data_IF_210348546055
#
_entry.id   IF_210348546055
#
_cell.length_a   1.000
_cell.length_b   1.000
_cell.length_c   1.000
_cell.angle_alpha   90.00
_cell.angle_beta   90.00
_cell.angle_gamma   90.00
#
_symmetry.space_group_name_H-M   'P 1'
#
loop_
_entity.id
_entity.type
_entity.pdbx_description
1 polymer ?
#
# COMPACT_ATOMS: atom_id res chain seq x y z
N UNK A 1 -32.86 -5.80 -23.85
CA UNK A 1 -31.68 -6.22 -23.63
C UNK A 1 -31.36 -7.37 -22.25
N UNK A 2 -30.85 -8.39 -22.48
CA UNK A 2 -30.49 -9.10 -21.38
C UNK A 2 -29.86 -8.52 -20.14
N UNK A 3 -30.17 -8.46 -18.84
CA UNK A 3 -29.63 -8.40 -18.05
C UNK A 3 -29.47 -9.56 -17.48
N UNK A 4 -27.43 -9.65 -16.78
CA UNK A 4 -27.25 -10.10 -15.80
C UNK A 4 -26.81 -9.93 -14.46
N UNK A 5 -26.99 -11.10 -13.35
CA UNK A 5 -26.50 -10.82 -12.21
C UNK A 5 -25.94 -11.46 -11.51
N UNK A 6 -25.08 -10.68 -11.46
CA UNK A 6 -23.79 -11.48 -10.39
C UNK A 6 -23.49 -10.49 -8.72
N UNK A 7 -23.90 -11.72 -7.71
CA UNK A 7 -23.82 -11.80 -6.54
C UNK A 7 -22.19 -12.22 -5.67
N UNK A 8 -21.88 -11.74 -4.62
CA UNK A 8 -20.70 -11.98 -4.16
C UNK A 8 -21.31 -11.78 -2.85
N UNK A 9 -21.71 -12.91 -1.58
CA UNK A 9 -21.76 -12.59 0.11
C UNK A 9 -20.39 -13.36 0.53
N UNK A 10 -20.13 -12.46 1.64
CA UNK A 10 -19.26 -13.06 2.93
C UNK A 10 -19.84 -12.58 3.86
N UNK A 11 -19.29 -13.85 5.10
CA UNK A 11 -19.60 -13.71 6.34
C UNK A 11 -18.24 -12.64 6.74
N UNK A 12 -18.68 -11.44 7.71
CA UNK A 12 -17.67 -10.91 8.42
C UNK A 12 -17.61 -11.14 9.94
N UNK A 13 -16.36 -10.99 10.71
CA UNK A 13 -16.47 -11.26 12.26
C UNK A 13 -16.80 -9.86 12.36
N UNK A 14 -17.79 -9.12 12.60
CA UNK A 14 -17.83 -7.39 12.73
C UNK A 14 -19.49 -7.35 13.15
N UNK A 15 -19.93 -6.48 13.77
CA UNK A 15 -20.96 -6.20 13.88
C UNK A 15 -21.49 -4.95 12.62
N UNK A 16 -22.82 -5.15 12.23
CA UNK A 16 -23.56 -5.06 10.78
C UNK A 16 -23.25 -3.35 10.81
N UNK A 17 -23.24 -2.68 11.65
CA UNK A 17 -23.21 -1.04 12.02
C UNK A 17 -21.73 -0.87 11.87
N UNK A 18 -20.25 -1.74 12.28
CA UNK A 18 -19.12 -1.35 11.71
C UNK A 18 -18.52 -1.71 10.38
N UNK A 19 -19.44 -2.35 9.83
CA UNK A 19 -18.97 -3.19 8.02
C UNK A 19 -19.86 -1.84 7.79
N UNK A 20 -20.69 -1.40 7.80
CA UNK A 20 -21.76 -0.13 7.08
C UNK A 20 -20.88 0.81 7.30
N UNK A 21 -20.49 1.14 8.33
CA UNK A 21 -19.94 2.38 8.91
C UNK A 21 -18.15 2.91 7.97
N UNK A 22 -17.67 1.37 8.03
CA UNK A 22 -16.45 1.27 7.28
C UNK A 22 -16.60 1.65 5.36
N UNK A 23 -17.83 1.64 5.24
CA UNK A 23 -18.15 1.42 4.00
C UNK A 23 -18.40 3.12 3.80
N UNK A 24 -18.90 4.31 4.81
CA UNK A 24 -19.08 5.35 4.38
C UNK A 24 -17.82 6.38 4.69
N UNK A 25 -17.11 5.55 5.31
CA UNK A 25 -15.92 6.80 5.66
C UNK A 25 -14.95 6.54 4.13
N UNK A 26 -14.42 8.30 4.67
CA UNK A 26 -12.79 8.74 3.33
C UNK A 26 -11.82 7.27 3.34
N UNK A 27 -11.85 7.08 2.22
CA UNK A 27 -10.62 6.13 1.77
C UNK A 27 -11.35 4.58 1.40
N UNK A 28 -12.85 4.50 1.47
CA UNK A 28 -13.37 3.15 1.25
C UNK A 28 -13.64 3.13 0.14
N UNK A 29 -13.48 3.37 -0.98
CA UNK A 29 -13.72 3.25 -2.61
C UNK A 29 -12.13 3.05 -3.05
N UNK A 30 -10.97 3.66 -2.42
CA UNK A 30 -9.65 3.52 -3.07
C UNK A 30 -9.10 2.77 -2.17
N UNK A 31 -9.91 2.07 -0.69
CA UNK A 31 -8.98 0.49 -0.49
C UNK A 31 -9.81 -0.48 -1.26
N UNK A 32 -10.71 -0.48 -1.54
CA UNK A 32 -11.57 -1.77 -2.22
C UNK A 32 -11.06 -1.91 -4.13
N UNK A 33 -10.86 -0.55 -4.45
CA UNK A 33 -9.71 -0.48 -5.59
C UNK A 33 -8.66 -1.54 -5.74
N UNK A 34 -9.07 -2.59 -6.73
CA UNK A 34 -8.18 -3.39 -6.73
C UNK A 34 -6.81 -2.99 -7.22
N UNK A 35 -5.49 -2.98 -6.41
CA UNK A 35 -4.22 -2.63 -7.05
C UNK A 35 -3.46 -2.82 -8.74
N UNK A 36 -4.23 -4.02 -9.16
CA UNK A 36 -4.09 -4.33 -10.83
C UNK A 36 -5.30 -3.77 -11.79
N UNK A 37 -6.33 -2.86 -11.13
CA UNK A 37 -7.27 -2.09 -11.81
C UNK A 37 -7.18 -0.84 -11.02
N UNK A 38 -6.26 -0.17 -11.08
CA UNK A 38 -6.47 0.72 -9.92
C UNK A 38 -7.50 2.29 -10.90
N UNK A 39 -8.12 2.81 -10.28
CA UNK A 39 -9.46 4.13 -10.23
C UNK A 39 -8.42 4.94 -10.03
N UNK A 40 -9.18 6.72 -10.37
CA UNK A 40 -8.74 7.52 -10.08
C UNK A 40 -10.20 8.26 -9.89
N UNK A 41 -10.42 8.58 -8.38
CA UNK A 41 -11.62 9.90 -8.05
C UNK A 41 -11.44 10.60 -8.85
N UNK A 42 -12.14 11.38 -9.24
CA UNK A 42 -11.79 12.83 -9.89
C UNK A 42 -12.92 13.78 -8.98
N UNK A 43 -13.88 13.35 -9.69
CA UNK A 43 -15.14 14.03 -7.98
C UNK A 43 -15.68 13.18 -7.22
N UNK A 44 -16.05 13.48 -5.88
CA UNK A 44 -17.00 12.97 -5.12
C UNK A 44 -17.75 14.20 -4.59
N UNK A 45 -19.31 13.57 -4.40
CA UNK A 45 -20.08 14.50 -3.24
C UNK A 45 -20.99 13.30 -2.37
N UNK A 46 -21.01 14.13 -0.97
CA UNK A 46 -22.17 13.48 -0.14
C UNK A 46 -22.25 11.97 0.33
N UNK A 47 -20.44 11.17 0.03
CA UNK A 47 -20.44 10.05 0.13
C UNK A 47 -21.62 8.90 -0.10
N UNK A 48 -22.45 7.94 0.36
CA UNK A 48 -23.14 7.02 0.22
C UNK A 48 -24.29 7.28 0.11
N UNK A 49 -24.89 8.10 0.46
CA UNK A 49 -26.45 8.25 1.16
C UNK A 49 -26.48 9.38 -0.57
N UNK A 50 -28.15 8.92 -0.79
CA UNK A 50 -29.20 8.94 -1.93
C UNK A 50 -28.70 10.36 -2.75
N UNK A 51 -28.82 11.03 -3.60
CA UNK A 51 -28.22 12.12 -4.09
C UNK A 51 -26.64 12.04 -4.56
N UNK A 52 -25.61 11.54 -3.77
CA UNK A 52 -24.32 11.06 -3.77
C UNK A 52 -24.08 10.70 -5.18
N UNK A 53 -22.50 11.73 -5.39
CA UNK A 53 -22.22 11.38 -7.14
C UNK A 53 -20.81 11.16 -6.81
N UNK A 54 -20.36 10.18 -8.11
CA UNK A 54 -18.88 9.68 -7.53
C UNK A 54 -18.55 9.85 -9.31
N UNK A 55 -17.36 10.86 -9.90
CA UNK A 55 -16.71 10.57 -11.09
C UNK A 55 -15.31 10.26 -11.07
N UNK A 56 -15.55 8.78 -11.84
CA UNK A 56 -14.27 8.05 -11.46
C UNK A 56 -13.47 8.39 -13.34
N UNK A 57 -11.99 8.25 -13.42
CA UNK A 57 -11.24 7.72 -14.57
C UNK A 57 -10.72 6.45 -14.12
N UNK A 58 -10.83 5.91 -15.18
CA UNK A 58 -10.68 4.31 -15.45
C UNK A 58 -10.44 3.76 -16.84
N UNK A 59 -9.71 2.51 -16.86
CA UNK A 59 -9.34 2.05 -17.99
C UNK A 59 -9.85 0.88 -18.52
N UNK A 60 -10.13 0.80 -19.76
CA UNK A 60 -10.32 -0.28 -20.04
C UNK A 60 -9.41 -0.92 -21.63
N UNK A 61 -8.33 -1.80 -21.13
CA UNK A 61 -7.14 -1.92 -21.26
C UNK A 61 -6.25 -0.87 -21.39
N UNK A 62 -5.45 -0.56 -22.63
CA UNK A 62 -4.77 1.25 -22.80
C UNK A 62 -5.94 2.43 -22.92
N UNK A 63 -7.49 2.31 -22.97
CA UNK A 63 -8.37 3.12 -23.17
C UNK A 63 -8.97 3.85 -22.27
N UNK A 64 -8.58 5.34 -21.84
CA UNK A 64 -9.34 5.93 -20.40
C UNK A 64 -10.67 6.13 -20.42
N UNK A 65 -11.73 5.70 -19.97
CA UNK A 65 -13.24 6.41 -20.06
C UNK A 65 -13.47 6.85 -18.56
N UNK A 66 -14.49 7.83 -18.36
CA UNK A 66 -14.90 8.10 -17.44
C UNK A 66 -16.58 7.32 -16.79
N UNK A 67 -16.35 6.54 -15.80
CA UNK A 67 -17.30 6.11 -14.57
C UNK A 67 -18.29 7.20 -14.09
N UNK A 68 -19.17 7.43 -14.60
CA UNK A 68 -20.39 8.54 -13.37
C UNK A 68 -21.10 7.96 -12.95
N UNK A 69 -21.24 7.54 -11.22
CA UNK A 69 -22.19 6.69 -10.61
C UNK A 69 -23.01 7.76 -9.65
N UNK A 70 -24.28 7.89 -9.10
CA UNK A 70 -25.30 7.87 -8.65
C UNK A 70 -25.62 7.13 -7.46
N UNK A 71 -25.43 7.01 -6.17
CA UNK A 71 -26.25 6.57 -5.53
C UNK A 71 -27.88 7.08 -5.24
N UNK A 72 -28.54 6.07 -5.05
CA UNK A 72 -30.21 6.06 -6.18
C UNK A 72 -30.71 5.53 -4.25
N UNK A 73 -30.23 4.08 -3.68
CA UNK A 73 -31.02 4.24 -2.74
C UNK A 73 -30.32 4.09 -1.09
N UNK A 74 -30.56 4.36 0.10
CA UNK A 74 -29.91 4.52 1.02
C UNK A 74 -30.43 4.18 2.32
N UNK A 75 -30.11 3.14 3.09
CA UNK A 75 -31.53 2.56 4.48
C UNK A 75 -30.24 1.92 5.11
N UNK A 76 -29.86 3.03 6.49
CA UNK A 76 -28.56 2.95 7.81
C UNK A 76 -28.47 1.21 8.17
N UNK A 77 -27.53 1.19 7.87
CA UNK A 77 -26.62 -0.35 8.41
C UNK A 77 -27.79 -1.46 7.79
N UNK A 78 -27.87 -1.28 6.55
CA UNK A 78 -28.95 -2.28 5.64
C UNK A 78 -28.14 -2.21 3.99
N UNK A 79 -28.58 -1.20 3.66
CA UNK A 79 -28.37 -1.34 2.02
C UNK A 79 -27.77 0.07 1.92
N UNK A 80 -26.98 0.26 0.46
CA UNK A 80 -26.69 1.63 -0.41
C UNK A 80 -26.73 0.80 -1.58
N UNK A 81 -27.23 1.84 -2.80
CA UNK A 81 -27.07 1.37 -3.80
C UNK A 81 -26.40 2.34 -5.01
N UNK A 82 -26.30 1.97 -5.69
CA UNK A 82 -25.41 3.18 -6.95
C UNK A 82 -25.67 2.67 -8.41
N UNK A 83 -26.12 3.09 -9.42
CA UNK A 83 -26.27 3.40 -10.84
C UNK A 83 -25.30 3.88 -11.37
N UNK A 84 -24.97 3.36 -12.53
CA UNK A 84 -23.94 4.35 -13.43
C UNK A 84 -25.21 5.17 -14.19
N UNK A 85 -24.60 6.59 -14.00
CA UNK A 85 -25.33 7.37 -15.01
C UNK A 85 -24.28 7.45 -16.29
N UNK A 86 -23.09 7.56 -16.39
CA UNK A 86 -22.39 7.56 -17.44
C UNK A 86 -20.87 6.11 -17.39
N UNK A 87 -21.02 5.35 -18.23
CA UNK A 87 -20.50 4.43 -18.30
C UNK A 87 -20.46 3.86 -19.79
N UNK A 88 -19.36 2.29 -19.46
CA UNK A 88 -19.44 1.13 -20.77
C UNK A 88 -20.41 0.30 -21.01
N UNK A 89 -21.00 0.17 -19.59
CA UNK A 89 -22.30 -0.53 -19.50
C UNK A 89 -23.46 0.22 -20.40
N UNK A 90 -24.64 -0.62 -20.95
CA UNK A 90 -25.87 -0.24 -20.85
C UNK A 90 -26.57 0.28 -19.65
N UNK A 91 -26.62 -1.03 -18.90
CA UNK A 91 -27.08 -0.67 -17.75
C UNK A 91 -26.36 -0.88 -16.35
N UNK A 92 -26.41 -0.47 -15.47
CA UNK A 92 -25.20 -1.05 -14.35
C UNK A 92 -26.15 -0.45 -12.85
N UNK A 93 -26.62 -1.09 -12.32
CA UNK A 93 -26.84 -1.52 -10.91
C UNK A 93 -26.08 -2.05 -9.35
N UNK A 94 -25.48 -1.46 -8.64
CA UNK A 94 -24.63 -1.89 -7.48
C UNK A 94 -25.29 -1.87 -6.27
N UNK A 95 -25.48 -3.10 -5.77
CA UNK A 95 -26.52 -2.60 -4.66
C UNK A 95 -25.65 -3.42 -3.44
N UNK A 96 -25.11 -2.87 -2.25
CA UNK A 96 -24.64 -3.18 -1.38
C UNK A 96 -25.52 -3.71 -0.49
N UNK A 97 -25.38 -4.32 0.55
CA UNK A 97 -26.44 -5.52 1.38
C UNK A 97 -25.65 -5.83 2.58
N UNK A 98 -26.55 -5.28 3.72
CA UNK A 98 -25.86 -6.05 5.07
C UNK A 98 -26.74 -6.71 6.03
N UNK A 99 -26.57 -7.74 6.18
CA UNK A 99 -27.36 -8.73 7.15
C UNK A 99 -27.12 -9.26 8.57
N UNK A 100 -27.30 -8.77 9.57
CA UNK A 100 -26.95 -8.89 10.44
C UNK A 100 -26.75 -10.63 10.98
N UNK A 101 -25.89 -11.25 11.41
CA UNK A 101 -25.57 -12.35 12.01
C UNK A 101 -25.02 -12.55 13.28
N UNK A 102 -26.27 -12.57 14.28
CA UNK A 102 -25.85 -12.24 15.65
C UNK A 102 -25.56 -10.88 16.07
N UNK A 103 -24.57 -10.54 17.17
CA UNK A 103 -24.40 -9.72 17.82
C UNK A 103 -23.34 -9.16 17.09
N UNK A 104 -21.90 -9.91 16.54
CA UNK A 104 -20.57 -9.77 16.59
C UNK A 104 -19.78 -10.30 14.79
N UNK A 105 -21.12 -10.54 14.06
CA UNK A 105 -20.90 -10.87 12.67
C UNK A 105 -22.04 -10.62 11.69
N UNK A 106 -21.97 -10.43 10.56
CA UNK A 106 -22.90 -9.91 9.47
C UNK A 106 -22.54 -10.51 8.23
N UNK A 107 -23.37 -10.91 7.24
CA UNK A 107 -23.01 -11.02 6.16
C UNK A 107 -23.22 -9.56 5.17
N UNK A 108 -21.99 -9.38 4.06
CA UNK A 108 -22.42 -8.63 3.53
C UNK A 108 -22.60 -8.93 2.01
N UNK A 109 -23.30 -8.65 1.37
CA UNK A 109 -23.49 -9.32 -0.05
C UNK A 109 -23.46 -7.80 -1.37
N UNK A 110 -22.41 -8.18 -2.08
CA UNK A 110 -22.40 -7.03 -3.36
C UNK A 110 -22.98 -7.89 -4.73
N UNK A 111 -24.33 -7.40 -5.10
CA UNK A 111 -25.27 -7.43 -5.95
C UNK A 111 -25.00 -6.40 -7.19
N UNK A 112 -24.44 -7.00 -8.01
CA UNK A 112 -24.24 -6.02 -9.62
C UNK A 112 -25.84 -6.60 -10.35
N UNK A 113 -26.63 -5.78 -10.80
CA UNK A 113 -27.07 -6.07 -11.92
C UNK A 113 -26.88 -5.33 -13.11
N UNK A 114 -26.20 -5.66 -14.40
CA UNK A 114 -25.77 -5.64 -15.58
C UNK A 114 -26.47 -5.87 -16.73
N UNK A 115 -26.16 -5.16 -18.02
CA UNK A 115 -27.00 -5.30 -19.54
C UNK A 115 -25.13 -4.56 -19.93
N UNK A 116 -24.76 -5.37 -21.38
CA UNK A 116 -23.38 -4.76 -22.02
C UNK A 116 -24.25 -4.37 -23.45
N UNK A 117 -23.44 -3.07 -23.71
CA UNK A 117 -24.18 -2.32 -25.41
C UNK A 117 -24.17 -2.98 -26.11
N UNK A 118 -23.52 -3.85 -26.68
CA UNK A 118 -23.16 -4.50 -27.70
C UNK A 118 -23.91 -6.24 -27.59
N UNK A 119 -24.15 -6.03 -29.40
CA UNK A 119 -25.19 -7.28 -30.26
C UNK A 119 -24.78 -8.48 -30.20
N UNK A 120 -25.39 -9.65 -30.62
CA UNK A 120 -26.09 -10.98 -30.23
C UNK A 120 -24.77 -11.88 -30.66
N UNK A 121 -23.87 -11.63 -31.46
CA UNK A 121 -22.47 -12.62 -31.47
C UNK A 121 -21.34 -12.50 -30.63
N UNK A 122 -21.34 -11.57 -30.09
CA UNK A 122 -20.36 -10.74 -29.02
C UNK A 122 -20.34 -11.12 -27.65
N UNK A 123 -22.22 -11.28 -27.15
CA UNK A 123 -22.23 -11.11 -25.84
C UNK A 123 -21.74 -12.72 -25.30
N UNK A 124 -21.54 -13.62 -25.68
CA UNK A 124 -21.38 -14.90 -25.08
C UNK A 124 -19.81 -14.76 -24.46
N UNK A 125 -18.79 -14.22 -25.25
CA UNK A 125 -17.24 -13.83 -25.03
C UNK A 125 -17.33 -12.55 -23.63
N UNK A 126 -18.11 -11.40 -24.07
CA UNK A 126 -17.74 -10.53 -23.65
C UNK A 126 -18.25 -10.31 -22.34
N UNK A 127 -19.44 -11.35 -21.68
CA UNK A 127 -20.59 -11.55 -20.63
C UNK A 127 -19.92 -12.47 -19.52
N UNK A 128 -18.75 -13.62 -20.48
CA UNK A 128 -17.82 -14.40 -19.81
C UNK A 128 -16.23 -13.83 -19.00
N UNK A 129 -16.25 -12.60 -20.14
CA UNK A 129 -15.16 -11.70 -19.79
C UNK A 129 -15.35 -10.65 -18.60
N UNK A 130 -16.63 -10.32 -18.22
CA UNK A 130 -17.23 -9.44 -17.61
C UNK A 130 -17.28 -9.67 -16.43
N UNK A 131 -17.82 -11.02 -16.42
CA UNK A 131 -18.12 -11.70 -15.36
C UNK A 131 -17.05 -12.37 -14.42
N UNK A 132 -15.92 -12.65 -15.14
CA UNK A 132 -14.55 -13.16 -14.21
C UNK A 132 -13.73 -11.87 -13.77
N UNK A 133 -14.33 -10.71 -14.41
CA UNK A 133 -13.62 -9.50 -13.92
C UNK A 133 -14.50 -9.31 -12.89
N UNK A 134 -15.56 -9.42 -12.79
CA UNK A 134 -16.50 -9.16 -11.40
C UNK A 134 -15.89 -10.45 -10.54
N UNK A 135 -16.04 -11.62 -10.67
CA UNK A 135 -15.50 -12.34 -9.30
C UNK A 135 -13.94 -12.04 -8.47
N UNK A 136 -13.34 -11.54 -9.78
CA UNK A 136 -11.97 -10.73 -8.95
C UNK A 136 -11.86 -9.98 -8.38
N UNK A 137 -12.24 -8.98 -8.96
CA UNK A 137 -12.32 -7.52 -8.16
C UNK A 137 -13.73 -7.70 -7.18
N UNK A 138 -13.98 -8.48 -6.77
CA UNK A 138 -15.43 -8.27 -5.42
C UNK A 138 -14.97 -9.73 -4.54
N UNK A 139 -13.61 -10.82 -5.26
CA UNK A 139 -13.09 -11.82 -4.04
C UNK A 139 -11.92 -10.59 -3.35
N UNK A 140 -10.96 -10.16 -4.39
CA UNK A 140 -10.90 -8.96 -3.85
C UNK A 140 -11.12 -7.92 -2.57
N UNK A 141 -12.16 -7.09 -2.61
CA UNK A 141 -12.86 -6.29 -2.27
C UNK A 141 -13.29 -7.26 -0.69
N UNK A 142 -13.72 -7.80 -0.99
CA UNK A 142 -14.16 -8.78 0.20
C UNK A 142 -13.00 -9.59 1.36
N UNK A 143 -11.88 -9.69 0.39
CA UNK A 143 -10.72 -9.90 0.88
C UNK A 143 -10.02 -8.93 1.59
N UNK A 144 -9.94 -7.80 1.67
CA UNK A 144 -9.53 -6.60 2.26
C UNK A 144 -10.68 -6.09 3.17
N UNK A 145 -11.82 -5.95 2.89
CA UNK A 145 -13.07 -5.17 3.67
C UNK A 145 -12.68 -5.95 5.36
N UNK A 146 -12.76 -7.20 5.43
CA UNK A 146 -12.57 -8.22 6.82
C UNK A 146 -11.77 -8.16 7.27
N UNK A 147 -10.03 -8.24 7.27
CA UNK A 147 -8.91 -7.77 7.91
C UNK A 147 -8.51 -6.24 8.27
N UNK A 148 -9.19 -5.34 7.18
CA UNK A 148 -8.94 -3.63 7.56
C UNK A 148 -9.75 -3.99 9.05
N UNK A 149 -11.31 -3.66 8.83
CA UNK A 149 -12.40 -4.13 9.99
C UNK A 149 -11.66 -4.68 11.58
N UNK A 150 -11.48 -5.63 11.35
CA UNK A 150 -10.45 -6.62 12.46
C UNK A 150 -9.53 -5.53 12.98
N UNK A 151 -8.78 -4.90 11.38
CA UNK A 151 -7.82 -4.17 12.13
C UNK A 151 -7.90 -2.86 13.26
N UNK A 152 -9.15 -2.34 12.80
CA UNK A 152 -9.82 -1.41 13.25
C UNK A 152 -10.38 -1.48 14.34
N UNK A 153 -10.68 -2.77 14.67
CA UNK A 153 -11.51 -3.42 16.21
C UNK A 153 -10.84 -3.59 17.37
N UNK A 154 -8.71 -3.97 16.60
CA UNK A 154 -8.23 -4.28 17.22
C UNK A 154 -7.39 -3.31 18.22
N UNK A 155 -7.58 -2.43 18.10
CA UNK A 155 -6.61 -1.42 18.69
C UNK A 155 -7.26 -1.21 20.05
N UNK A 156 -6.66 -0.89 21.13
CA UNK A 156 -6.90 -0.62 22.62
C UNK A 156 -8.12 0.60 22.97
N UNK A 157 -7.49 1.64 22.29
CA UNK A 157 -8.24 3.14 21.94
C UNK A 157 -9.32 3.31 21.22
N UNK A 158 -10.09 3.30 20.87
CA UNK A 158 -10.87 3.70 19.58
C UNK A 158 -11.04 5.06 19.02
N UNK A 159 -10.20 6.19 19.98
CA UNK A 159 -10.35 7.30 19.79
C UNK A 159 -9.69 7.59 18.33
N UNK A 160 -10.17 8.63 17.53
CA UNK A 160 -9.32 9.06 15.91
C UNK A 160 -8.13 9.75 16.16
N UNK A 161 -6.84 9.25 15.47
CA UNK A 161 -5.94 9.70 15.54
C UNK A 161 -5.32 11.09 14.38
N UNK A 162 -4.77 12.21 15.03
CA UNK A 162 -4.62 13.08 13.82
C UNK A 162 -3.02 12.97 13.11
N UNK A 163 -2.85 12.35 12.29
CA UNK A 163 -1.68 11.87 11.87
C UNK A 163 -1.03 12.50 10.55
N UNK A 164 -0.01 13.05 10.78
CA UNK A 164 1.31 13.46 10.02
C UNK A 164 1.65 13.07 9.17
N UNK A 165 1.65 12.72 7.61
CA UNK A 165 2.41 11.50 6.29
C UNK A 165 3.23 13.12 5.49
N UNK A 166 4.20 12.44 5.55
CA UNK A 166 5.12 12.55 4.34
C UNK A 166 5.36 11.33 3.28
N UNK A 167 5.06 11.51 2.11
CA UNK A 167 5.79 10.81 1.33
C UNK A 167 3.99 10.41 0.90
N UNK A 168 3.32 10.85 0.83
CA UNK A 168 1.43 10.34 0.56
C UNK A 168 1.42 9.75 -0.77
N UNK A 169 2.27 10.26 -1.65
CA UNK A 169 2.01 10.04 -3.02
C UNK A 169 2.54 8.85 -3.67
N UNK A 170 3.44 8.08 -2.82
CA UNK A 170 4.34 7.00 -3.04
C UNK A 170 3.97 5.57 -2.66
N UNK A 171 4.47 4.71 -2.98
CA UNK A 171 3.67 3.43 -3.03
C UNK A 171 2.70 3.02 -1.74
N UNK A 172 3.35 3.01 -0.83
CA UNK A 172 3.16 2.83 0.63
C UNK A 172 2.43 4.14 0.88
N UNK A 173 2.81 5.23 0.93
CA UNK A 173 1.38 6.04 1.97
C UNK A 173 0.24 6.35 0.31
N UNK A 174 0.40 5.69 -0.47
CA UNK A 174 -1.40 5.68 -1.26
C UNK A 174 -1.91 4.83 -1.03
N UNK A 175 -1.61 3.98 -0.24
CA UNK A 175 -2.20 2.23 -0.11
C UNK A 175 -2.41 2.75 1.62
N UNK A 176 -1.69 3.36 2.43
CA UNK A 176 -1.77 3.37 4.13
C UNK A 176 -2.98 4.48 4.04
N UNK A 177 -2.86 5.82 3.24
CA UNK A 177 -3.98 6.63 3.53
C UNK A 177 -5.05 6.04 3.84
N UNK A 178 -6.06 5.93 2.73
CA UNK A 178 -7.29 4.79 2.52
C UNK A 178 -7.37 4.15 3.57
N UNK A 179 -6.41 2.92 4.17
CA UNK A 179 -6.44 2.98 4.89
C UNK A 179 -6.79 2.82 6.73
N UNK A 180 -5.61 4.06 6.63
CA UNK A 180 -6.31 4.80 8.08
C UNK A 180 -7.47 5.78 8.37
N UNK A 181 -7.94 6.09 6.90
CA UNK A 181 -9.14 7.16 6.75
C UNK A 181 -10.07 6.14 6.97
N UNK A 182 -10.09 4.95 6.51
CA UNK A 182 -11.64 3.81 6.97
C UNK A 182 -11.32 2.96 8.17
N UNK A 183 -10.32 3.81 9.17
CA UNK A 183 -10.18 3.70 11.01
C UNK A 183 -10.80 4.40 11.12
N UNK A 184 -11.06 5.73 10.55
CA UNK A 184 -11.18 7.34 11.12
C UNK A 184 -10.55 8.19 11.56
N UNK A 185 -9.29 7.90 11.27
CA UNK A 185 -7.92 8.84 11.24
C UNK A 185 -8.00 9.84 10.60
N UNK A 186 -7.47 10.85 11.20
CA UNK A 186 -7.26 12.29 10.35
C UNK A 186 -6.16 12.77 9.75
N UNK A 187 -5.87 12.69 8.27
CA UNK A 187 -4.72 12.94 7.82
C UNK A 187 -4.09 13.94 7.59
N UNK A 188 -3.24 14.61 7.60
CA UNK A 188 -2.22 15.83 7.20
C UNK A 188 -0.80 15.25 6.38
N UNK A 189 -0.99 15.73 5.02
CA UNK A 189 0.02 15.57 4.17
C UNK A 189 0.90 16.59 4.30
N UNK A 190 1.93 16.24 4.42
CA UNK A 190 3.33 16.88 4.17
C UNK A 190 3.14 17.22 2.31
N UNK A 191 3.45 18.20 1.90
CA UNK A 191 3.91 18.80 0.75
C UNK A 191 4.69 19.77 0.51
N UNK A 192 5.34 18.99 -0.93
CA UNK A 192 6.47 20.45 -1.30
C UNK A 192 5.89 21.74 -2.24
N UNK A 193 4.99 21.46 -2.39
CA UNK A 193 4.26 22.18 -3.62
C UNK A 193 3.29 23.53 -2.66
N UNK A 194 2.35 24.07 -2.96
CA UNK A 194 1.92 25.18 -2.01
C UNK A 194 0.50 23.77 -2.27
N UNK A 195 0.10 23.77 -0.71
CA UNK A 195 -1.36 23.44 -0.06
C UNK A 195 -2.18 23.68 -1.29
N UNK A 196 -3.18 22.26 -1.23
CA UNK A 196 -4.62 22.87 -1.95
C UNK A 196 -5.08 23.20 -0.51
N UNK A 197 -6.34 24.19 -0.71
CA UNK A 197 -7.01 24.68 0.20
C UNK A 197 -8.48 23.80 0.61
N UNK A 198 -8.95 22.99 -0.23
CA UNK A 198 -9.61 21.64 -0.33
C UNK A 198 -8.80 20.21 0.24
N UNK A 199 -7.77 20.43 1.10
CA UNK A 199 -7.21 19.42 1.42
C UNK A 199 -6.39 19.45 2.95
N UNK A 200 -6.33 18.54 4.01
CA UNK A 200 -5.35 18.71 4.79
C UNK A 200 -4.11 18.59 4.27
N UNK A 201 -3.80 19.35 4.29
CA UNK A 201 -2.06 19.71 3.65
C UNK A 201 -1.31 20.58 4.19
N UNK A 202 -0.07 20.53 4.67
CA UNK A 202 1.00 21.45 5.52
C UNK A 202 2.16 21.60 4.22
N UNK A 203 2.81 22.47 4.14
CA UNK A 203 4.11 22.90 3.16
C UNK A 203 5.00 22.70 3.76
N UNK A 204 5.93 22.06 3.40
CA UNK A 204 7.23 21.98 3.57
C UNK A 204 7.94 21.36 2.54
N UNK A 205 9.73 22.07 3.38
CA UNK A 205 10.85 21.77 2.50
C UNK A 205 12.33 21.96 3.40
N UNK A 206 12.52 20.28 2.87
CA UNK A 206 13.52 19.92 3.94
C UNK A 206 14.84 20.93 3.24
N UNK A 207 14.95 21.34 1.87
CA UNK A 207 16.05 21.90 1.52
C UNK A 207 16.49 23.41 2.67
N UNK A 208 15.19 23.62 2.59
CA UNK A 208 15.12 25.52 3.11
C UNK A 208 15.15 25.14 4.77
N UNK A 209 15.22 24.05 5.26
CA UNK A 209 14.54 23.97 6.62
C UNK A 209 13.06 24.64 6.90
N UNK A 210 12.15 24.48 5.59
CA UNK A 210 11.12 24.98 6.54
C UNK A 210 9.92 23.97 6.66
N UNK A 211 9.61 23.75 7.69
CA UNK A 211 8.67 23.30 8.26
C UNK A 211 7.71 23.93 9.28
N UNK A 212 6.46 25.12 9.16
CA UNK A 212 5.89 25.60 10.31
C UNK A 212 5.19 24.61 12.04
N UNK A 213 5.79 24.69 13.32
CA UNK A 213 5.39 23.87 14.06
C UNK A 213 4.06 24.46 14.22
N UNK A 214 3.27 25.59 13.95
CA UNK A 214 2.13 25.89 14.92
C UNK A 214 1.08 25.53 13.77
N UNK A 215 1.34 24.71 12.51
CA UNK A 215 0.74 23.97 11.60
C UNK A 215 0.43 22.60 11.83
N UNK A 216 0.98 21.76 12.83
CA UNK A 216 1.52 20.66 13.16
C UNK A 216 0.31 20.73 14.37
N UNK A 217 0.40 21.74 15.30
CA UNK A 217 -0.45 21.80 16.45
C UNK A 217 -1.80 20.55 16.50
N UNK A 218 -1.73 19.63 17.51
CA UNK A 218 -2.62 18.07 18.00
C UNK A 218 -2.23 17.34 17.01
N UNK A 219 -0.85 17.27 16.40
CA UNK A 219 -0.64 16.13 15.78
C UNK A 219 -0.32 14.65 16.79
N UNK A 220 -1.06 14.04 16.62
CA UNK A 220 -0.80 12.51 17.90
C UNK A 220 0.59 11.54 17.01
N UNK A 221 0.57 11.18 15.67
CA UNK A 221 1.74 11.00 15.27
C UNK A 221 1.97 11.48 14.45
N UNK A 222 3.58 11.04 13.65
CA UNK A 222 3.79 11.50 12.29
C UNK A 222 4.69 10.00 11.82
N UNK A 223 4.21 9.54 10.14
CA UNK A 223 4.58 8.86 9.27
C UNK A 223 4.99 9.32 8.73
N UNK A 224 6.49 9.17 8.66
CA UNK A 224 7.93 9.97 7.46
C UNK A 224 8.06 8.86 6.72
N UNK A 225 7.64 9.02 5.60
CA UNK A 225 7.83 8.10 4.28
C UNK A 225 8.69 8.24 2.85
N UNK A 226 8.51 10.08 3.40
CA UNK A 226 9.20 10.73 2.23
C UNK A 226 10.98 10.43 1.86
N UNK A 227 11.39 9.86 0.36
CA UNK A 227 12.59 9.81 0.22
C UNK A 227 12.73 10.03 -1.62
N UNK A 228 14.04 10.30 -1.80
CA UNK A 228 14.39 10.12 -3.70
C UNK A 228 14.48 8.31 -3.93
N UNK A 229 13.57 8.45 -5.12
CA UNK A 229 13.51 7.11 -5.66
C UNK A 229 15.02 6.65 -5.95
N UNK A 230 15.45 5.50 -5.28
CA UNK A 230 16.50 4.56 -5.63
C UNK A 230 16.79 3.82 -6.73
N UNK A 231 15.26 3.20 -7.40
CA UNK A 231 15.67 2.72 -8.30
C UNK A 231 15.26 3.00 -9.78
N UNK A 232 15.47 4.67 -9.69
CA UNK A 232 15.72 5.29 -10.81
C UNK A 232 16.80 5.94 -11.34
N UNK A 233 17.65 5.45 -12.53
CA UNK A 233 18.43 5.76 -13.02
C UNK A 233 19.69 5.17 -12.66
N UNK A 234 21.01 5.55 -12.85
CA UNK A 234 22.32 5.33 -12.53
C UNK A 234 22.59 6.31 -11.54
N UNK A 235 22.90 5.64 -10.55
CA UNK A 235 23.72 6.35 -9.33
C UNK A 235 25.08 7.05 -9.48
N UNK A 236 24.88 8.32 -9.96
CA UNK A 236 25.74 9.62 -10.24
C UNK A 236 26.14 10.36 -9.17
N UNK A 237 27.23 10.19 -8.90
CA UNK A 237 27.68 11.02 -7.30
C UNK A 237 26.76 12.40 -7.25
N UNK A 238 25.85 12.95 -7.98
CA UNK A 238 24.86 14.03 -7.92
C UNK A 238 23.49 13.11 -7.28
N UNK A 239 23.06 12.26 -7.89
CA UNK A 239 22.04 11.11 -7.42
C UNK A 239 22.14 10.52 -6.15
N UNK A 240 23.48 9.87 -5.90
CA UNK A 240 24.00 9.54 -4.60
C UNK A 240 23.49 11.06 -3.50
N UNK A 241 24.20 11.55 -3.93
CA UNK A 241 24.00 13.22 -3.20
C UNK A 241 22.44 13.35 -2.42
N UNK A 242 21.73 13.56 -3.50
CA UNK A 242 20.48 13.47 -3.30
C UNK A 242 19.41 12.35 -2.72
N UNK A 243 20.06 10.76 -3.09
CA UNK A 243 19.34 10.08 -2.02
C UNK A 243 19.61 10.25 -0.42
N UNK A 244 20.86 10.62 -0.52
CA UNK A 244 20.99 10.83 1.31
C UNK A 244 20.48 11.75 1.67
N UNK A 245 20.86 13.44 1.03
CA UNK A 245 19.91 14.25 1.35
C UNK A 245 18.75 14.47 1.57
N UNK A 246 17.59 13.49 0.66
CA UNK A 246 16.40 13.92 1.04
C UNK A 246 15.64 13.03 1.79
N UNK A 247 16.26 12.01 2.37
CA UNK A 247 16.37 11.28 3.67
C UNK A 247 16.60 12.03 4.67
N UNK A 248 18.66 12.39 5.52
CA UNK A 248 18.86 12.83 6.27
C UNK A 248 18.09 14.37 6.77
N UNK A 249 18.44 15.31 6.23
CA UNK A 249 17.55 16.11 6.07
C UNK A 249 15.99 16.04 6.08
N UNK A 250 15.19 15.63 5.32
CA UNK A 250 13.70 15.80 5.45
C UNK A 250 13.82 14.96 6.77
N UNK A 251 14.50 13.86 7.65
CA UNK A 251 13.94 13.44 8.77
C UNK A 251 14.64 14.06 9.87
N UNK A 252 15.96 14.43 9.91
CA UNK A 252 16.42 15.36 10.67
C UNK A 252 14.95 17.05 11.12
N UNK A 253 14.52 17.51 9.78
CA UNK A 253 13.80 18.36 10.31
C UNK A 253 12.35 17.96 10.65
N UNK A 254 11.53 16.93 10.15
CA UNK A 254 10.96 16.49 11.05
C UNK A 254 10.81 16.04 12.61
N UNK A 255 12.02 15.62 13.08
CA UNK A 255 12.25 15.09 14.19
C UNK A 255 12.57 16.55 15.09
N UNK A 256 13.47 17.47 14.72
CA UNK A 256 13.46 18.96 15.04
C UNK A 256 12.17 19.54 15.28
N UNK A 257 11.63 19.63 14.44
CA UNK A 257 9.78 20.43 14.38
C UNK A 257 8.78 19.36 15.44
N UNK A 258 9.24 18.06 15.18
CA UNK A 258 8.62 17.26 16.40
C UNK A 258 8.93 17.26 17.84
N UNK A 259 10.49 17.20 18.16
CA UNK A 259 10.85 17.38 19.98
C UNK A 259 10.43 18.88 20.08
N UNK A 260 9.82 19.91 19.32
CA UNK A 260 9.38 21.63 19.64
C UNK A 260 7.87 21.59 19.90
N UNK A 261 6.74 20.73 19.29
CA UNK A 261 5.89 20.51 19.59
C UNK A 261 5.31 20.49 21.17
N UNK A 262 4.24 20.76 21.50
CA UNK A 262 3.21 20.61 22.93
C UNK A 262 2.18 20.61 23.15
N UNK A 263 1.51 19.44 22.88
CA UNK A 263 1.91 18.26 23.57
C UNK A 263 2.85 17.56 22.52
N UNK A 264 3.76 17.18 22.65
CA UNK A 264 4.85 16.27 21.53
C UNK A 264 4.04 14.97 21.20
N UNK A 265 4.01 14.26 19.68
CA UNK A 265 3.25 13.19 18.84
C UNK A 265 3.93 11.74 19.97
N UNK A 266 3.00 11.32 20.23
CA UNK A 266 3.39 9.94 20.59
C UNK A 266 4.60 8.83 20.07
N UNK A 267 4.26 9.25 18.57
CA UNK A 267 5.02 8.39 18.04
C UNK A 267 5.60 9.17 16.45
N UNK A 268 7.05 8.81 16.10
CA UNK A 268 7.96 9.06 15.13
C UNK A 268 8.04 7.72 14.56
N UNK A 269 7.12 7.35 13.33
CA UNK A 269 7.41 6.07 12.31
C UNK A 269 8.14 6.74 11.01
N UNK A 270 9.48 6.12 11.21
CA UNK A 270 10.53 6.86 10.00
C UNK A 270 10.66 5.22 9.31
N UNK A 271 10.64 5.61 7.83
CA UNK A 271 10.93 4.34 6.94
C UNK A 271 12.20 4.54 6.84
N UNK A 272 12.81 3.26 7.26
CA UNK A 272 14.11 2.98 6.45
C UNK A 272 14.20 1.49 5.44
N UNK A 273 15.25 0.91 5.14
CA UNK A 273 14.82 0.02 4.35
C UNK A 273 16.05 -1.32 4.70
N UNK A 274 15.81 -2.46 4.47
CA UNK A 274 16.54 -4.30 4.79
C UNK A 274 18.00 -3.65 4.39
N UNK A 275 18.28 -2.79 3.29
CA UNK A 275 19.59 -2.35 2.53
C UNK A 275 20.50 -1.84 3.75
N UNK A 276 19.84 -1.60 4.84
CA UNK A 276 20.85 -1.25 6.21
C UNK A 276 21.69 -2.71 6.39
N UNK A 277 21.32 -3.77 6.14
CA UNK A 277 22.09 -4.85 6.38
C UNK A 277 23.06 -5.12 5.25
N UNK A 278 22.82 -4.57 4.32
CA UNK A 278 23.80 -4.59 2.70
C UNK A 278 23.80 -6.72 2.43
N UNK A 279 24.77 -6.47 1.53
CA UNK A 279 24.64 -7.86 1.16
C UNK A 279 25.10 -8.97 1.99
N UNK A 280 24.47 -9.59 3.04
CA UNK A 280 24.92 -10.97 3.71
C UNK A 280 24.70 -12.18 3.43
N UNK A 281 25.14 -12.67 1.96
CA UNK A 281 24.82 -13.82 0.97
C UNK A 281 23.62 -14.35 1.52
N UNK A 282 23.75 -15.58 2.56
CA UNK A 282 22.76 -17.01 3.19
C UNK A 282 22.21 -16.52 4.62
N UNK A 283 23.08 -15.56 5.05
CA UNK A 283 22.43 -15.51 6.58
C UNK A 283 21.45 -14.40 7.54
N UNK A 284 20.92 -15.31 7.59
CA UNK A 284 19.75 -14.99 8.13
C UNK A 284 20.17 -13.65 9.24
N UNK A 285 19.09 -12.55 9.15
CA UNK A 285 19.35 -11.34 9.52
C UNK A 285 17.98 -11.12 9.95
N UNK A 286 18.16 -10.25 11.47
CA UNK A 286 17.11 -9.50 12.41
C UNK A 286 17.45 -8.12 12.53
N UNK A 287 16.83 -7.87 13.41
CA UNK A 287 16.86 -6.37 14.02
C UNK A 287 17.83 -6.36 15.04
N UNK A 288 18.43 -7.05 15.66
CA UNK A 288 19.64 -7.26 16.05
C UNK A 288 21.35 -6.88 15.60
N UNK A 289 21.19 -7.42 13.80
CA UNK A 289 22.23 -7.58 13.25
C UNK A 289 22.54 -5.82 12.94
N UNK A 290 23.90 -5.32 13.04
CA UNK A 290 25.07 -4.26 12.50
C UNK A 290 24.51 -4.02 11.23
N UNK A 291 24.77 -2.58 10.62
CA UNK A 291 24.59 -2.11 9.62
C UNK A 291 25.90 -2.77 8.47
N UNK A 292 25.54 -3.21 7.07
CA UNK A 292 26.58 -3.27 5.97
C UNK A 292 27.72 -2.37 6.36
N UNK A 293 28.27 -2.36 4.85
CA UNK A 293 29.65 -1.68 4.52
C UNK A 293 29.27 -0.75 3.03
N UNK A 294 27.72 -0.96 2.19
CA UNK A 294 28.03 -0.51 0.79
C UNK A 294 26.97 0.67 1.42
N UNK A 295 26.80 1.29 -0.15
CA UNK A 295 26.17 2.43 0.19
C UNK A 295 24.84 2.45 0.37
N UNK A 296 24.50 1.85 0.41
CA UNK A 296 22.95 1.77 0.93
C UNK A 296 22.48 1.53 2.45
N UNK A 297 23.99 0.58 2.34
CA UNK A 297 23.60 0.45 4.17
C UNK A 297 24.28 2.17 4.79
N UNK A 298 25.32 2.63 4.27
CA UNK A 298 25.38 3.92 4.86
C UNK A 298 24.12 4.73 4.86
N UNK A 299 23.53 4.57 3.46
CA UNK A 299 22.48 5.48 3.08
C UNK A 299 21.14 5.53 4.28
N UNK A 300 21.05 4.26 4.74
CA UNK A 300 20.17 3.70 5.78
C UNK A 300 20.27 4.08 7.13
N UNK A 301 22.07 3.85 7.66
CA UNK A 301 22.52 4.10 8.90
C UNK A 301 22.56 5.84 8.90
N UNK A 302 22.49 6.61 8.12
CA UNK A 302 22.58 8.39 8.56
C UNK A 302 20.76 8.66 8.39
N UNK A 303 20.21 7.52 7.79
CA UNK A 303 18.96 7.93 7.54
C UNK A 303 18.45 7.69 9.14
N UNK A 304 18.61 6.61 9.63
CA UNK A 304 17.85 6.44 10.86
C UNK A 304 18.32 7.07 12.06
N UNK A 305 19.65 7.12 12.26
CA UNK A 305 20.79 8.85 12.98
C UNK A 305 20.15 9.88 12.78
N UNK A 306 19.44 10.49 11.46
CA UNK A 306 19.13 11.28 11.70
C UNK A 306 17.73 12.11 12.18
N UNK A 307 16.91 11.06 13.19
CA UNK A 307 15.83 11.08 13.77
C UNK A 307 16.31 11.07 15.42
N UNK A 308 17.62 11.26 15.97
CA UNK A 308 17.84 11.89 17.09
C UNK A 308 17.76 12.59 17.83
N UNK A 309 16.91 13.91 16.72
CA UNK A 309 16.14 15.08 18.15
C UNK A 309 15.06 14.94 18.66
N UNK A 310 14.09 13.80 18.11
CA UNK A 310 12.82 13.00 18.24
C UNK A 310 13.26 12.15 19.36
N UNK A 311 14.48 11.30 19.26
CA UNK A 311 14.81 10.30 20.40
C UNK A 311 15.18 11.25 21.82
N UNK A 312 15.71 12.10 21.84
CA UNK A 312 16.61 12.57 22.80
C UNK A 312 15.27 13.80 23.70
N UNK A 313 14.55 14.22 22.71
CA UNK A 313 13.07 14.58 23.61
C UNK A 313 12.27 13.92 23.98
N UNK A 314 12.65 12.56 24.08
CA UNK A 314 11.24 11.43 24.66
C UNK A 314 10.21 11.00 23.49
N UNK A 315 10.31 11.10 22.35
CA UNK A 315 9.40 10.58 21.47
C UNK A 315 9.80 9.59 21.21
N UNK A 316 9.22 8.43 20.98
CA UNK A 316 9.18 6.77 20.81
C UNK A 316 8.99 7.26 19.24
N UNK A 317 10.26 6.46 18.88
CA UNK A 317 10.91 6.56 17.19
C UNK A 317 10.95 5.42 17.00
N UNK A 318 10.27 4.83 15.77
CA UNK A 318 10.77 3.81 14.71
C UNK A 318 11.04 3.98 13.52
N UNK A 319 11.68 2.91 12.79
CA UNK A 319 12.43 2.67 11.83
C UNK A 319 11.52 1.46 11.09
N UNK A 320 11.26 1.91 10.21
CA UNK A 320 10.75 0.50 9.42
C UNK A 320 11.85 0.59 8.06
N UNK A 321 12.58 -0.44 8.66
CA UNK A 321 13.45 -1.40 7.71
C UNK A 321 12.29 -2.40 6.91
N UNK A 322 12.06 -1.59 5.52
CA UNK A 322 11.52 -2.34 4.67
C UNK A 322 12.08 -2.46 3.93
N UNK A 323 11.42 -4.06 3.49
CA UNK A 323 11.97 -4.91 2.57
C UNK A 323 11.13 -4.49 1.12
N UNK A 324 11.43 -5.46 -0.40
CA UNK A 324 10.71 -4.95 -1.20
C UNK A 324 9.19 -5.26 -1.25
N UNK A 325 8.84 -3.81 -1.28
CA UNK A 325 7.28 -3.84 -1.79
C UNK A 325 6.79 -4.62 -2.77
N UNK A 326 5.75 -5.60 -2.30
CA UNK A 326 5.37 -6.28 -3.67
C UNK A 326 3.59 -5.49 -3.79
N UNK A 327 4.02 -4.58 -4.78
CA UNK A 327 2.42 -4.25 -5.23
C UNK A 327 2.73 -4.06 -7.28
N UNK A 328 1.64 -4.34 -7.98
CA UNK A 328 0.83 -3.95 -9.49
C UNK A 328 1.22 -2.30 -9.41
N UNK A 329 0.80 -1.68 -8.44
CA UNK A 329 0.71 -0.09 -8.63
C UNK A 329 2.00 0.17 -8.38
N UNK A 330 3.25 -0.01 -8.45
CA UNK A 330 4.32 0.71 -8.40
C UNK A 330 5.36 -0.19 -7.62
N UNK A 331 6.96 0.71 -7.54
CA UNK A 331 8.19 -0.19 -7.00
C UNK A 331 8.51 -1.51 -7.79
N UNK A 332 8.86 -2.61 -7.55
CA UNK A 332 10.17 -3.54 -8.26
C UNK A 332 8.75 -4.28 -8.82
N UNK A 333 7.31 -4.62 -8.73
CA UNK A 333 6.55 -5.78 -8.83
C UNK A 333 6.42 -4.98 -10.44
N UNK A 334 5.48 -4.26 -10.66
CA UNK A 334 5.14 -3.00 -11.63
C UNK A 334 5.94 -3.06 -12.16
N UNK A 335 7.85 -2.94 -12.04
CA UNK A 335 8.25 -2.74 -13.53
C UNK A 335 8.55 -4.14 -14.20
N UNK A 336 8.45 -4.97 -13.33
CA UNK A 336 9.00 -6.39 -14.03
C UNK A 336 7.28 -7.02 -14.72
N UNK A 337 6.49 -6.79 -14.11
CA UNK A 337 5.22 -7.60 -14.64
C UNK A 337 5.02 -7.70 -15.88
N UNK A 338 5.25 -6.65 -16.83
CA UNK A 338 4.83 -6.54 -18.00
C UNK A 338 5.70 -7.17 -18.56
N UNK A 339 6.97 -7.17 -18.35
CA UNK A 339 8.02 -8.58 -19.26
C UNK A 339 7.42 -10.00 -18.73
N UNK A 340 7.15 -10.46 -17.65
CA UNK A 340 6.86 -11.76 -17.51
C UNK A 340 5.34 -12.19 -18.07
N UNK A 341 4.70 -10.75 -18.14
CA UNK A 341 3.08 -11.19 -19.04
C UNK A 341 3.18 -11.56 -20.26
N UNK A 342 4.48 -11.35 -21.33
CA UNK A 342 5.23 -11.00 -21.77
C UNK A 342 5.84 -12.18 -22.76
N UNK A 343 5.90 -13.34 -21.75
CA UNK A 343 6.95 -14.22 -21.57
C UNK A 343 8.57 -13.94 -21.69
N UNK A 344 8.48 -13.10 -21.40
CA UNK A 344 10.17 -12.54 -21.24
C UNK A 344 10.66 -12.49 -19.91
N UNK A 345 9.58 -12.68 -19.18
CA UNK A 345 10.94 -12.83 -17.65
C UNK A 345 12.01 -13.66 -17.58
N UNK A 346 12.67 -13.76 -16.11
CA UNK A 346 13.38 -14.84 -16.07
C UNK A 346 14.39 -14.31 -14.66
N UNK A 347 15.49 -15.05 -14.73
CA UNK A 347 16.22 -14.86 -13.29
C UNK A 347 17.05 -14.10 -13.37
N UNK A 348 17.55 -13.19 -12.43
CA UNK A 348 18.58 -12.44 -12.39
C UNK A 348 20.08 -12.78 -11.79
N UNK A 349 21.01 -12.72 -12.92
CA UNK A 349 22.45 -13.52 -12.26
C UNK A 349 22.22 -14.84 -12.10
N UNK A 350 22.87 -15.00 -10.62
CA UNK A 350 22.51 -16.76 -10.51
C UNK A 350 21.36 -17.26 -9.85
N UNK A 351 20.06 -15.83 -9.72
CA UNK A 351 19.00 -16.53 -9.17
C UNK A 351 19.29 -16.78 -7.29
N UNK A 352 20.23 -17.04 -7.09
CA UNK A 352 20.26 -17.76 -5.65
C UNK A 352 20.01 -16.63 -4.73
N UNK A 353 20.49 -15.30 -4.77
CA UNK A 353 20.46 -14.41 -3.84
C UNK A 353 18.96 -14.07 -3.20
N UNK A 354 18.74 -14.23 -1.57
CA UNK A 354 17.87 -14.02 -0.98
C UNK A 354 16.88 -12.17 -1.39
N UNK A 355 15.45 -12.46 -1.45
CA UNK A 355 15.04 -11.02 -1.89
C UNK A 355 14.08 -11.42 -0.49
N UNK A 356 14.40 -10.56 0.60
CA UNK A 356 13.33 -9.94 1.50
C UNK A 356 12.17 -9.41 1.46
N UNK A 357 10.91 -9.60 0.93
CA UNK A 357 9.26 -9.19 0.42
C UNK A 357 8.67 -8.83 1.24
N UNK A 358 7.86 -8.26 0.87
CA UNK A 358 6.37 -8.15 1.45
C UNK A 358 5.74 -7.63 0.60
N UNK A 359 4.10 -7.92 1.20
CA UNK A 359 2.98 -7.49 1.01
C UNK A 359 2.53 -6.39 0.67
N UNK A 360 1.74 -4.90 -0.21
CA UNK A 360 1.38 -3.70 -0.04
C UNK A 360 0.12 -3.79 1.67
N UNK A 361 -0.03 -5.12 1.48
CA UNK A 361 -1.47 -4.68 3.03
C UNK A 361 -0.88 -5.36 4.21
N UNK A 362 0.31 -6.26 3.68
CA UNK A 362 1.24 -6.05 5.38
C UNK A 362 1.81 -5.22 5.84
N UNK A 363 2.50 -4.15 4.84
CA UNK A 363 3.19 -3.24 4.70
C UNK A 363 2.29 -1.72 5.91
N UNK A 364 1.10 -1.83 5.39
CA UNK A 364 0.22 -0.81 6.12
C UNK A 364 -0.46 -1.60 7.31
N UNK A 365 -0.46 -2.58 7.53
CA UNK A 365 -0.98 -3.67 8.39
C UNK A 365 0.42 -3.04 9.46
N UNK A 366 1.38 -3.60 9.04
CA UNK A 366 2.41 -3.19 10.23
C UNK A 366 2.80 -1.95 10.45
N UNK A 367 2.77 -1.02 9.70
CA UNK A 367 3.27 0.05 10.48
C UNK A 367 1.86 0.72 11.37
N UNK A 368 0.34 0.07 10.86
CA UNK A 368 -0.69 0.53 12.14
C UNK A 368 -0.60 -0.29 13.27
N UNK A 369 0.35 -1.67 13.23
CA UNK A 369 0.49 -2.35 14.30
C UNK A 369 1.36 -1.42 15.38
N UNK A 370 2.72 -1.13 14.67
CA UNK A 370 3.77 -0.27 14.96
C UNK A 370 3.41 1.09 16.03
N UNK A 371 2.44 1.66 15.20
CA UNK A 371 1.37 2.86 15.71
C UNK A 371 0.81 2.19 17.57
N UNK A 372 0.16 1.33 17.66
CA UNK A 372 -0.26 1.18 18.69
C UNK A 372 0.01 0.37 19.59
N UNK A 373 1.05 -0.24 19.26
CA UNK A 373 2.15 -1.07 19.92
C UNK A 373 3.37 -0.09 20.51
N UNK A 374 2.91 0.19 22.04
CA UNK A 374 4.01 1.32 22.79
C UNK A 374 5.13 0.65 22.89
N UNK A 375 4.91 -1.04 23.31
CA UNK A 375 6.51 -1.71 23.22
C UNK A 375 7.12 -1.83 22.67
N UNK A 376 6.58 -1.15 21.11
CA UNK A 376 7.88 -1.25 20.01
C UNK A 376 8.64 0.27 19.67
N UNK A 377 10.02 0.05 19.44
CA UNK A 377 10.39 1.12 19.17
C UNK A 377 12.04 0.61 18.72
N UNK A 378 12.47 1.85 18.23
CA UNK A 378 13.79 1.55 17.64
C UNK A 378 13.55 0.49 15.89
N UNK A 379 14.76 0.01 15.17
CA UNK A 379 14.85 -0.54 14.21
C UNK A 379 13.36 -1.92 14.52
N UNK A 380 12.72 -1.86 13.42
CA UNK A 380 11.82 -3.39 13.05
C UNK A 380 11.64 -3.49 11.49
N UNK A 381 11.90 -4.58 11.49
CA UNK A 381 12.07 -5.40 9.74
C UNK A 381 10.84 -5.56 8.95
N UNK A 382 10.76 -5.26 8.15
CA UNK A 382 9.14 -4.92 7.77
C UNK A 382 8.54 -5.62 6.40
N UNK A 383 8.87 -7.05 6.23
CA UNK A 383 9.13 -7.93 5.52
C UNK A 383 8.38 -9.13 6.05
N UNK A 384 8.12 -10.03 4.98
CA UNK A 384 7.51 -11.11 5.00
C UNK A 384 8.48 -12.33 5.70
N UNK A 385 7.68 -12.96 6.59
CA UNK A 385 8.45 -13.96 7.53
C UNK A 385 8.93 -15.33 6.31
N UNK A 386 8.77 -15.18 4.95
CA UNK A 386 9.44 -15.94 4.38
C UNK A 386 10.08 -15.30 3.35
N UNK A 387 11.37 -15.36 3.17
CA UNK A 387 11.94 -14.64 2.26
C UNK A 387 12.17 -15.68 1.17
N UNK A 388 12.48 -15.33 -0.02
CA UNK A 388 12.37 -16.47 -1.18
C UNK A 388 13.98 -16.24 -1.82
N UNK A 389 14.25 -17.16 -2.44
CA UNK A 389 15.51 -16.28 -3.40
C UNK A 389 14.63 -15.64 -5.08
N UNK A 390 15.88 -15.42 -5.42
CA UNK A 390 15.09 -14.36 -6.79
C UNK A 390 14.90 -15.77 -7.76
N UNK A 391 15.15 -17.07 -7.93
CA UNK A 391 14.72 -17.53 -8.45
C UNK A 391 13.17 -18.29 -8.45
N UNK A 392 13.22 -18.62 -7.11
CA UNK A 392 11.71 -18.73 -6.62
C UNK A 392 11.04 -17.83 -6.73
N UNK A 393 11.25 -16.82 -6.55
CA UNK A 393 10.35 -15.61 -6.96
C UNK A 393 9.85 -15.54 -8.69
N UNK A 394 10.79 -15.59 -9.26
CA UNK A 394 10.79 -15.72 -10.88
C UNK A 394 9.87 -17.10 -11.25
N UNK A 395 10.24 -18.04 -10.96
CA UNK A 395 8.86 -19.46 -11.16
C UNK A 395 7.72 -19.05 -10.34
N UNK A 396 7.43 -18.74 -9.07
CA UNK A 396 6.35 -18.31 -9.03
C UNK A 396 5.57 -17.55 -9.41
N UNK A 397 6.02 -15.94 -10.08
CA UNK A 397 5.40 -15.01 -10.82
C UNK A 397 4.92 -15.87 -12.11
N UNK A 398 6.09 -16.33 -12.77
CA UNK A 398 5.71 -16.64 -13.99
C UNK A 398 4.56 -17.87 -14.23
N UNK A 399 4.72 -18.71 -13.31
CA UNK A 399 3.72 -20.04 -13.19
C UNK A 399 2.47 -19.65 -12.65
N UNK A 400 2.35 -18.29 -11.86
CA UNK A 400 0.56 -17.99 -11.32
C UNK A 400 0.25 -17.26 -13.15
N UNK A 401 0.94 -16.85 -13.66
CA UNK A 401 0.98 -15.96 -14.96
C UNK A 401 0.56 -17.11 -16.01
N UNK A 402 1.36 -18.22 -15.91
CA UNK A 402 0.95 -19.41 -16.87
C UNK A 402 1.69 -18.85 -17.92
N UNK A 403 2.91 -18.31 -17.39
CA UNK A 403 4.00 -17.70 -18.61
C UNK A 403 5.32 -18.17 -18.73
N UNK A 404 6.33 -18.61 -19.55
CA UNK A 404 7.70 -18.99 -19.45
C UNK A 404 8.63 -18.12 -18.84
N UNK A 405 9.26 -18.38 -17.85
CA UNK A 405 10.57 -17.68 -17.35
C UNK A 405 12.21 -18.21 -17.54
N UNK A 406 12.12 -18.47 -18.81
CA UNK A 406 13.38 -19.09 -19.29
C UNK A 406 14.66 -18.16 -19.79
N UNK A 407 14.57 -16.70 -19.44
CA UNK A 407 15.50 -15.81 -19.67
C UNK A 407 16.37 -15.74 -18.34
N UNK A 408 17.60 -16.12 -18.53
CA UNK A 408 18.77 -14.85 -17.62
C UNK A 408 19.54 -14.23 -18.05
N UNK A 409 18.92 -12.83 -17.04
CA UNK A 409 19.91 -11.63 -16.99
C UNK A 409 21.18 -11.88 -16.48
N UNK A 410 22.33 -11.91 -17.23
CA UNK A 410 23.53 -11.69 -16.56
C UNK A 410 23.32 -10.63 -15.59
N UNK A 411 24.36 -11.31 -14.46
CA UNK A 411 24.62 -9.73 -13.73
C UNK A 411 25.84 -8.87 -14.19
N UNK A 412 26.20 -9.30 -15.41
CA UNK A 412 27.05 -8.06 -15.75
C UNK A 412 26.32 -7.48 -16.65
N UNK A 413 25.50 -7.56 -17.39
CA UNK A 413 24.46 -6.85 -18.06
C UNK A 413 23.31 -5.56 -16.98
N UNK A 414 23.33 -6.18 -15.94
CA UNK A 414 22.71 -5.36 -14.55
C UNK A 414 23.73 -4.34 -14.35
N UNK A 415 24.84 -5.06 -13.88
CA UNK A 415 26.02 -3.77 -13.91
C UNK A 415 26.42 -3.02 -15.18
N UNK A 416 25.96 -3.07 -16.24
CA UNK A 416 27.09 -2.17 -17.55
C UNK A 416 25.37 -1.08 -17.62
N UNK A 417 24.28 -2.09 -17.68
CA UNK A 417 23.04 -0.91 -17.46
C UNK A 417 22.87 0.12 -16.56
N UNK A 418 22.76 -0.91 -15.20
CA UNK A 418 22.20 0.19 -13.89
C UNK A 418 23.74 0.52 -13.30
N UNK A 419 25.12 0.20 -13.48
CA UNK A 419 25.96 0.43 -12.66
C UNK A 419 25.90 -0.16 -11.42
N UNK A 420 26.42 0.85 -10.15
CA UNK A 420 26.34 0.08 -8.77
C UNK A 420 25.20 -0.18 -8.48
N UNK A 421 23.78 0.29 -8.68
CA UNK A 421 22.35 0.27 -8.24
C UNK A 421 22.41 -0.77 -9.00
N UNK A 422 22.67 -1.99 -10.15
CA UNK A 422 22.14 -2.77 -10.59
C UNK A 422 22.87 -4.02 -9.66
N UNK A 423 24.49 -4.26 -8.93
CA UNK A 423 24.90 -4.42 -8.30
C UNK A 423 23.96 -4.36 -6.41
N UNK A 424 24.08 -3.79 -6.25
CA UNK A 424 23.76 -3.46 -4.74
C UNK A 424 21.91 -3.45 -4.19
N UNK A 425 21.09 -3.53 -5.82
CA UNK A 425 19.72 -3.89 -5.19
C UNK A 425 19.21 -5.15 -5.72
N UNK A 426 19.35 -5.39 -7.26
CA UNK A 426 18.81 -6.09 -7.71
C UNK A 426 19.83 -7.63 -7.42
N UNK A 427 21.24 -8.04 -6.93
CA UNK A 427 21.84 -8.83 -7.13
C UNK A 427 22.67 -8.39 -5.46
N UNK A 428 22.23 -8.12 -4.83
CA UNK A 428 22.37 -8.01 -3.15
C UNK A 428 21.48 -9.39 -2.49
N UNK A 429 22.11 -10.02 -1.77
CA UNK A 429 21.64 -11.22 -0.94
C UNK A 429 20.91 -11.06 0.67
N UNK A 430 19.79 -10.65 0.46
CA UNK A 430 19.58 -10.06 2.03
C UNK A 430 18.71 -10.70 2.54
N UNK A 431 18.92 -11.87 3.44
CA UNK A 431 17.67 -12.89 4.01
C UNK A 431 17.44 -12.21 5.57
N UNK A 432 16.07 -11.54 5.54
CA UNK A 432 15.88 -10.81 6.76
C UNK A 432 14.09 -11.31 7.70
N UNK A 433 14.23 -11.16 8.87
CA UNK A 433 13.31 -12.32 9.71
C UNK A 433 12.93 -10.74 9.89
N UNK A 434 11.55 -10.47 10.83
CA UNK A 434 10.82 -9.82 11.04
C UNK A 434 10.24 -10.17 12.47
N UNK A 435 11.28 -10.49 13.31
CA UNK A 435 11.17 -10.75 14.77
C UNK A 435 10.51 -10.44 15.51
N UNK A 436 10.71 -8.96 16.03
CA UNK A 436 10.09 -7.95 16.18
C UNK A 436 8.44 -8.06 16.61
N UNK A 437 7.72 -8.19 14.62
CA UNK A 437 6.65 -8.20 14.44
C UNK A 437 6.44 -9.56 14.88
N UNK A 438 6.89 -10.54 14.48
CA UNK A 438 6.54 -11.68 15.33
C UNK A 438 6.32 -11.67 16.89
N UNK A 439 7.22 -11.49 17.90
CA UNK A 439 7.11 -11.53 18.79
C UNK A 439 5.82 -10.14 19.64
N UNK A 440 5.92 -9.29 18.89
CA UNK A 440 4.85 -8.55 19.51
C UNK A 440 2.76 -9.36 18.95
N UNK A 441 3.31 -9.92 18.48
CA UNK A 441 1.94 -10.67 17.58
C UNK A 441 0.87 -10.11 16.20
N UNK A 442 1.79 -9.26 15.64
CA UNK A 442 1.76 -9.07 14.03
C UNK A 442 1.32 -10.04 13.66
N UNK A 443 -0.02 -10.49 12.94
CA UNK A 443 -0.38 -11.44 12.15
C UNK A 443 -0.53 -11.08 10.71
N UNK A 444 0.66 -11.60 9.69
CA UNK A 444 0.76 -11.16 8.35
C UNK A 444 -1.16 -12.01 7.59
N UNK A 445 -1.28 -10.88 6.52
CA UNK A 445 -2.18 -11.29 6.37
C UNK A 445 -1.93 -12.29 4.81
N UNK A 446 -1.07 -12.42 4.22
CA UNK A 446 -0.73 -13.14 3.40
C UNK A 446 1.26 -13.18 3.42
N UNK A 447 1.29 -14.13 4.52
CA UNK A 447 2.89 -14.54 4.87
C UNK A 447 3.82 -15.17 3.59
N UNK A 448 3.06 -16.49 2.58
CA UNK A 448 3.66 -16.60 1.60
C UNK A 448 3.42 -16.18 0.40
N UNK A 449 4.53 -16.38 -0.45
CA UNK A 449 4.54 -15.38 -1.75
C UNK A 449 3.56 -15.75 -2.88
N UNK A 450 3.23 -17.03 -2.76
CA UNK A 450 1.89 -17.28 -3.95
C UNK A 450 0.68 -16.63 -3.32
N UNK A 451 0.13 -16.89 -1.79
CA UNK A 451 -1.19 -15.90 -1.75
C UNK A 451 -1.12 -14.75 -1.94
N UNK A 452 0.71 -13.80 -1.72
CA UNK A 452 0.25 -12.49 -1.84
C UNK A 452 0.26 -11.95 -3.22
N UNK A 453 1.13 -12.84 -3.97
CA UNK A 453 1.04 -12.70 -5.35
C UNK A 453 -0.48 -12.78 -5.83
N UNK A 454 -1.17 -13.71 -5.99
CA UNK A 454 -2.48 -14.28 -5.99
C UNK A 454 -3.27 -13.14 -5.79
N UNK A 455 -3.23 -12.67 -4.37
CA UNK A 455 -4.39 -11.49 -4.11
C UNK A 455 -3.82 -10.43 -4.89
N UNK A 456 -2.59 -10.05 -5.00
CA UNK A 456 -2.29 -8.62 -5.74
C UNK A 456 -2.61 -8.65 -6.66
N UNK A 457 -2.21 -9.68 -7.67
CA UNK A 457 -2.61 -9.63 -9.22
C UNK A 457 -4.56 -10.59 -9.24
N UNK A 458 -4.70 -10.57 -8.22
CA UNK A 458 -6.27 -11.08 -8.29
C UNK A 458 -6.21 -12.40 -9.22
N UNK A 459 -5.74 -13.42 -9.22
CA UNK A 459 -5.17 -14.56 -9.76
C UNK A 459 -5.44 -16.21 -8.93
#
# INVERSE_FOLDING_TARGET
MKKEIFIKRSRIKAPVEAVFAWHSLPGALERLSPPWDPLQVIERTGGIRQGSRTVLKMKAGPVPFRWIAEHTDYEENRLFMDRQVKGPMASWVHTHIFEPDGKDACFLEDRVEYALRFHPFGNFFAGTMVRNKLERIFKYRHAVTAPDIAAHQARPDRTPLNILISGASGVVGSALIPFLTTGGHKITALVRRPPDTGKSEVFWNPDSGCLNPDDLTGIDTIIHLAGENIGQGRWTPQKKRRIIKSRTKGTALIAETAARLNPKPRVLVCASAIGYYGNRNQWELTEKDGPGNDFISQVCYEWEKAAAPAIESGIRVVFLRIGVVLTPAGGALAKVLPLFRAGLGGKLGTGQQFMSWIGSDDVIGAIYHVIYKDSIEGPVNVVSPNPVTNLEFTETLAGLLSMPAKLSVPAAALKLVFGEMGREVPLSSTRVKPIKLMETGYQFRNPDLIGTLSHLLGI
#
